data_IF_545510068766
#
_entry.id   IF_545510068766
#
_cell.length_a   1.000
_cell.length_b   1.000
_cell.length_c   1.000
_cell.angle_alpha   90.00
_cell.angle_beta   90.00
_cell.angle_gamma   90.00
#
_symmetry.space_group_name_H-M   'P 1'
#
loop_
_entity.id
_entity.type
_entity.pdbx_description
1 polymer ?
#
# COMPACT_ATOMS: atom_id res chain seq x y z
N UNK A 1 28.31 -14.58 -43.25
CA UNK A 1 28.35 -14.37 -42.09
C UNK A 1 27.94 -13.28 -40.83
N UNK A 2 26.96 -12.83 -40.09
CA UNK A 2 27.16 -12.19 -39.30
C UNK A 2 27.91 -11.76 -38.11
N UNK A 3 29.14 -10.73 -38.38
CA UNK A 3 29.80 -10.62 -37.21
C UNK A 3 29.57 -9.84 -36.02
N UNK A 4 29.74 -10.34 -35.27
CA UNK A 4 29.04 -9.45 -33.86
C UNK A 4 30.09 -8.82 -33.02
N UNK A 5 30.78 -8.39 -33.49
CA UNK A 5 31.27 -6.73 -32.39
C UNK A 5 31.25 -6.05 -31.00
N UNK A 6 31.13 -7.00 -30.38
CA UNK A 6 30.78 -6.27 -28.39
C UNK A 6 32.67 -6.49 -28.03
N UNK A 7 32.87 -4.73 -28.22
CA UNK A 7 33.72 -4.73 -27.18
C UNK A 7 33.81 -4.90 -25.59
N UNK A 8 34.34 -5.75 -24.83
CA UNK A 8 34.20 -5.74 -23.50
C UNK A 8 34.86 -4.92 -22.67
N UNK A 9 35.42 -3.96 -23.39
CA UNK A 9 36.28 -2.68 -22.63
C UNK A 9 35.18 -1.47 -22.64
N UNK A 10 34.14 -1.24 -23.92
CA UNK A 10 33.75 -0.48 -23.77
C UNK A 10 32.01 -0.11 -22.78
N UNK A 11 31.64 -1.38 -22.34
CA UNK A 11 30.17 -1.57 -21.65
C UNK A 11 30.48 -0.56 -20.03
N UNK A 12 30.96 0.05 -19.89
CA UNK A 12 30.89 0.71 -18.21
C UNK A 12 29.89 0.63 -17.51
N UNK A 13 28.89 0.08 -18.35
CA UNK A 13 27.73 -0.26 -16.86
C UNK A 13 26.97 -1.06 -18.28
N UNK A 14 26.38 -2.23 -18.34
CA UNK A 14 25.16 -2.50 -18.84
C UNK A 14 23.72 -1.69 -18.16
N UNK A 15 23.42 -0.82 -19.30
CA UNK A 15 22.04 -0.50 -18.76
C UNK A 15 21.04 -1.13 -17.83
N UNK A 16 20.23 -1.24 -16.93
CA UNK A 16 20.11 -2.05 -16.00
C UNK A 16 20.25 -3.08 -15.41
N UNK A 17 21.65 -3.33 -15.41
CA UNK A 17 22.54 -4.42 -14.12
C UNK A 17 22.48 -3.98 -12.55
N UNK A 18 22.22 -2.67 -12.84
CA UNK A 18 22.10 -2.47 -11.12
C UNK A 18 21.06 -1.15 -10.87
N UNK A 19 19.63 -1.23 -11.30
CA UNK A 19 18.74 -0.84 -11.02
C UNK A 19 18.53 -0.24 -9.69
N UNK A 20 19.12 1.04 -9.74
CA UNK A 20 18.56 1.94 -8.05
C UNK A 20 17.26 2.57 -8.38
N UNK A 21 16.30 1.67 -8.30
CA UNK A 21 15.08 1.73 -8.62
C UNK A 21 14.50 2.78 -7.04
N UNK A 22 14.78 2.27 -6.00
CA UNK A 22 14.02 3.38 -4.93
C UNK A 22 15.54 2.93 -3.59
N UNK A 23 15.68 3.92 -3.10
CA UNK A 23 16.52 4.07 -2.58
C UNK A 23 15.72 4.42 -0.75
N UNK A 24 14.02 4.66 -1.04
CA UNK A 24 12.85 4.51 -0.24
C UNK A 24 12.10 3.29 0.01
N UNK A 25 10.84 3.59 0.81
CA UNK A 25 9.91 2.39 0.96
C UNK A 25 9.81 1.93 -0.47
N UNK A 26 8.30 0.67 -0.05
CA UNK A 26 7.37 -0.13 -1.00
C UNK A 26 6.27 0.33 -0.48
N UNK A 27 5.27 1.14 -0.87
CA UNK A 27 3.82 1.49 -0.37
C UNK A 27 3.36 -0.19 -0.45
N UNK A 28 2.56 -0.48 0.90
CA UNK A 28 2.24 -1.85 1.38
C UNK A 28 2.76 -2.44 1.79
N UNK A 29 4.34 -2.70 2.11
CA UNK A 29 4.74 -3.20 2.55
C UNK A 29 5.22 -3.11 4.20
N UNK A 30 4.98 -4.02 5.27
CA UNK A 30 4.99 -4.08 6.32
C UNK A 30 6.52 -4.25 7.00
N UNK A 31 7.41 -3.38 7.85
CA UNK A 31 8.18 -3.68 8.64
C UNK A 31 7.82 -5.20 9.27
N UNK A 32 8.58 -5.77 9.48
CA UNK A 32 9.19 -7.08 10.22
C UNK A 32 9.34 -6.92 11.29
N UNK A 33 8.18 -7.17 12.19
CA UNK A 33 8.45 -6.69 13.57
C UNK A 33 8.30 -8.25 14.94
N UNK A 34 9.38 -8.38 15.45
CA UNK A 34 8.33 -10.02 15.75
C UNK A 34 7.24 -9.81 16.84
N UNK A 35 6.87 -8.79 17.16
CA UNK A 35 5.69 -8.24 18.41
C UNK A 35 4.29 -8.17 16.94
N UNK A 36 4.20 -7.67 16.07
CA UNK A 36 3.27 -7.31 15.10
C UNK A 36 3.01 -8.32 14.47
N UNK A 37 4.03 -9.43 13.62
CA UNK A 37 4.58 -10.40 12.63
C UNK A 37 2.37 -11.46 12.68
N UNK A 38 2.47 -11.58 14.36
CA UNK A 38 1.66 -12.38 14.78
C UNK A 38 -0.01 -11.60 14.54
N UNK A 39 -0.38 -10.33 14.01
CA UNK A 39 -0.95 -10.01 14.20
C UNK A 39 -1.93 -10.25 12.74
N UNK A 40 -0.88 -10.19 11.76
CA UNK A 40 -1.40 -10.23 10.08
C UNK A 40 -2.56 -11.42 10.00
N UNK A 41 -3.79 -11.21 9.92
CA UNK A 41 -5.21 -11.60 9.29
C UNK A 41 -5.38 -11.43 7.85
N UNK A 42 -5.92 -12.66 7.56
CA UNK A 42 -6.38 -13.35 5.97
C UNK A 42 -8.05 -12.42 6.22
N UNK A 43 -8.63 -12.07 4.53
CA UNK A 43 -10.04 -12.06 4.97
C UNK A 43 -10.59 -11.83 3.52
N UNK A 44 -11.89 -12.05 3.35
CA UNK A 44 -12.36 -12.08 1.98
C UNK A 44 -12.66 -10.93 1.28
N UNK A 45 -12.19 -10.86 0.12
CA UNK A 45 -13.15 -9.41 -0.18
C UNK A 45 -14.47 -9.38 -1.08
N UNK A 46 -14.87 -8.14 -0.76
CA UNK A 46 -16.21 -8.13 -1.11
C UNK A 46 -16.70 -8.20 -2.39
N UNK A 47 -17.76 -9.16 -2.94
CA UNK A 47 -17.79 -9.09 -4.11
C UNK A 47 -18.12 -7.77 -5.02
N UNK A 48 -18.65 -6.54 -3.85
CA UNK A 48 -19.19 -5.48 -4.64
C UNK A 48 -18.01 -4.40 -5.23
N UNK A 49 -16.86 -5.15 -4.97
CA UNK A 49 -15.79 -4.10 -5.23
C UNK A 49 -15.69 -3.74 -6.73
N UNK A 50 -15.65 -2.66 -6.92
CA UNK A 50 -15.76 -2.07 -7.98
C UNK A 50 -14.36 -1.63 -8.76
N UNK A 51 -13.04 -1.74 -7.63
CA UNK A 51 -11.85 -1.33 -8.15
C UNK A 51 -11.04 -2.57 -7.73
N UNK A 52 -9.78 -2.67 -8.54
CA UNK A 52 -8.47 -3.27 -8.13
C UNK A 52 -8.07 -3.38 -6.92
N UNK A 53 -7.96 -4.03 -5.58
CA UNK A 53 -7.29 -3.77 -4.00
C UNK A 53 -6.01 -4.59 -4.30
N UNK A 54 -5.18 -3.35 -3.99
CA UNK A 54 -3.46 -3.69 -3.64
C UNK A 54 -2.74 -3.22 -2.28
N UNK A 55 -2.03 -3.56 -1.74
CA UNK A 55 -1.18 -3.17 -0.76
C UNK A 55 -1.14 -1.58 0.06
N UNK A 56 -1.44 -1.56 0.84
CA UNK A 56 -1.21 0.14 1.66
C UNK A 56 -2.45 0.65 1.60
N UNK A 57 -3.98 0.32 1.06
CA UNK A 57 -5.12 0.45 1.03
C UNK A 57 -6.02 0.56 2.45
N UNK A 58 -6.42 1.71 3.18
CA UNK A 58 -7.41 1.54 4.10
C UNK A 58 -8.98 0.31 3.82
N UNK A 59 -9.13 -0.05 4.93
CA UNK A 59 -10.28 -1.33 4.45
C UNK A 59 -11.51 -1.10 5.38
N UNK A 60 -12.19 -1.73 5.66
CA UNK A 60 -13.44 -1.82 6.92
C UNK A 60 -13.76 -3.02 6.68
N UNK A 61 -13.52 -3.95 7.81
CA UNK A 61 -13.36 -5.24 8.33
C UNK A 61 -14.97 -5.56 8.76
N UNK A 62 -15.63 -6.48 7.93
CA UNK A 62 -17.67 -6.37 8.29
C UNK A 62 -16.85 -8.02 9.35
N UNK A 63 -18.29 -8.15 10.64
CA UNK A 63 -18.73 -9.05 10.89
C UNK A 63 -18.99 -10.19 10.05
N UNK A 64 -19.36 -11.14 9.98
CA UNK A 64 -20.09 -12.13 8.97
C UNK A 64 -21.68 -11.83 9.49
N UNK A 65 -22.95 -11.96 8.57
CA UNK A 65 -23.85 -12.61 9.19
C UNK A 65 -24.29 -13.67 9.46
N UNK A 66 -25.06 -13.53 10.42
CA UNK A 66 -25.42 -15.44 10.95
C UNK A 66 -25.94 -15.73 8.98
N UNK A 67 -25.23 -16.99 9.01
CA UNK A 67 -25.33 -17.89 7.82
C UNK A 67 -24.47 -17.86 6.52
N UNK A 68 -23.69 -17.08 6.81
CA UNK A 68 -22.74 -16.91 5.58
C UNK A 68 -21.47 -17.42 5.73
N UNK A 69 -20.91 -18.74 4.58
CA UNK A 69 -20.57 -19.73 4.28
C UNK A 69 -19.45 -19.04 4.12
N UNK A 70 -18.54 -18.00 4.47
CA UNK A 70 -17.35 -17.44 3.85
C UNK A 70 -16.04 -17.70 4.49
N UNK A 71 -14.96 -17.91 4.01
CA UNK A 71 -13.65 -18.46 4.14
C UNK A 71 -12.85 -16.98 5.23
N UNK A 72 -13.16 -16.41 5.66
CA UNK A 72 -12.71 -15.20 6.93
C UNK A 72 -13.85 -14.10 6.40
N UNK A 73 -13.60 -13.06 7.50
CA UNK A 73 -14.28 -11.73 7.57
C UNK A 73 -14.74 -10.85 6.33
N UNK A 74 -15.40 -10.30 5.96
CA UNK A 74 -15.37 -9.66 4.36
C UNK A 74 -14.95 -8.45 4.30
N UNK A 75 -14.05 -8.30 3.72
CA UNK A 75 -12.98 -6.73 4.04
C UNK A 75 -13.67 -6.00 2.34
N UNK A 76 -14.08 -4.44 2.73
CA UNK A 76 -14.64 -3.85 1.77
C UNK A 76 -13.53 -2.55 2.31
N UNK A 77 -13.31 -1.38 1.26
CA UNK A 77 -12.58 -0.28 1.13
C UNK A 77 -13.60 0.18 2.13
N UNK A 78 -12.42 1.31 2.99
CA UNK A 78 -13.03 2.06 4.02
C UNK A 78 -13.37 3.54 3.70
N UNK A 79 -15.03 3.98 3.74
CA UNK A 79 -15.32 5.14 3.08
C UNK A 79 -15.12 6.39 4.37
N UNK A 80 -14.31 6.12 5.31
CA UNK A 80 -14.79 6.95 6.28
C UNK A 80 -13.60 6.92 7.36
N UNK A 81 -13.02 7.72 8.02
CA UNK A 81 -12.16 7.36 9.44
C UNK A 81 -12.86 6.87 10.56
N UNK A 82 -14.50 6.78 10.38
CA UNK A 82 -15.09 5.75 11.50
C UNK A 82 -15.32 4.12 10.81
N UNK A 83 -15.45 4.36 9.93
CA UNK A 83 -15.40 2.53 9.82
C UNK A 83 -13.94 1.73 9.20
N UNK A 84 -12.89 3.05 9.16
CA UNK A 84 -11.78 2.31 8.98
C UNK A 84 -11.35 1.13 10.16
N UNK A 85 -10.91 0.20 9.49
CA UNK A 85 -10.51 -0.95 10.73
C UNK A 85 -9.20 -1.41 10.36
N UNK A 86 -8.63 -1.02 9.29
CA UNK A 86 -7.31 -1.53 9.26
C UNK A 86 -6.35 -1.37 7.82
N UNK A 87 -5.59 -1.87 7.42
CA UNK A 87 -4.83 -1.62 6.22
C UNK A 87 -4.39 -3.00 5.38
N UNK A 88 -4.24 -2.83 4.10
CA UNK A 88 -3.86 -3.89 3.20
C UNK A 88 -2.13 -4.02 3.05
N UNK A 89 -1.80 -5.53 3.12
CA UNK A 89 -0.39 -5.23 2.88
C UNK A 89 0.23 -6.56 1.61
N UNK A 90 0.90 -6.35 1.08
CA UNK A 90 1.36 -7.04 0.30
C UNK A 90 2.12 -8.55 0.46
N UNK A 91 3.02 -8.20 1.92
CA UNK A 91 3.92 -9.21 2.72
C UNK A 91 2.65 -10.51 2.87
N UNK A 92 2.91 -11.71 2.49
CA UNK A 92 2.49 -12.91 2.54
C UNK A 92 0.97 -12.96 1.62
N UNK A 93 0.66 -11.89 1.01
CA UNK A 93 -0.50 -11.85 -0.34
C UNK A 93 0.40 -12.59 -1.49
N UNK A 94 0.21 -14.11 -1.40
CA UNK A 94 0.51 -14.80 -2.00
C UNK A 94 -0.21 -15.34 -3.26
N UNK A 95 -1.66 -15.06 -3.06
CA UNK A 95 -2.61 -15.06 -3.97
C UNK A 95 -2.90 -14.04 -4.83
N UNK A 96 -1.97 -13.00 -5.06
CA UNK A 96 -2.45 -11.34 -5.59
C UNK A 96 -1.59 -11.82 -6.61
N UNK A 97 -2.20 -11.61 -7.46
CA UNK A 97 -2.25 -11.84 -9.09
C UNK A 97 -1.48 -10.57 -9.67
N UNK A 98 -0.86 -10.60 -11.07
CA UNK A 98 -0.44 -9.81 -12.54
C UNK A 98 -1.17 -9.46 -13.16
N UNK A 99 -2.19 -8.91 -13.70
CA UNK A 99 -3.32 -9.04 -14.56
C UNK A 99 -2.37 -8.27 -16.17
N UNK A 100 -2.53 -8.55 -17.47
CA UNK A 100 -1.97 -8.04 -18.87
C UNK A 100 -2.19 -6.17 -18.92
N UNK A 101 -1.06 -5.70 -18.95
CA UNK A 101 -1.39 -4.38 -18.82
C UNK A 101 -0.84 -3.50 -17.38
N UNK A 102 -0.50 -4.28 -16.34
CA UNK A 102 -0.29 -3.85 -14.82
C UNK A 102 1.20 -4.89 -14.66
N UNK A 103 1.48 -3.82 -13.66
CA UNK A 103 2.77 -4.77 -13.05
C UNK A 103 2.74 -4.27 -11.63
N UNK A 104 1.86 -4.24 -10.78
CA UNK A 104 1.61 -4.25 -9.66
C UNK A 104 0.75 -5.90 -9.15
N UNK A 105 0.85 -6.47 -8.11
CA UNK A 105 0.22 -7.73 -7.61
C UNK A 105 -1.50 -6.70 -6.84
N UNK A 106 -2.44 -7.34 -7.80
CA UNK A 106 -3.50 -6.90 -7.42
C UNK A 106 -4.36 -8.01 -7.06
N UNK A 107 -5.81 -7.89 -5.77
CA UNK A 107 -6.74 -8.69 -5.72
C UNK A 107 -8.25 -8.28 -6.06
N UNK A 108 -8.72 -9.00 -6.80
CA UNK A 108 -10.15 -8.56 -7.53
C UNK A 108 -11.23 -8.93 -6.10
N UNK A 109 -12.42 -8.78 -6.66
CA UNK A 109 -13.44 -8.90 -5.90
C UNK A 109 -13.50 -10.55 -5.56
N UNK A 110 -14.13 -11.01 -4.15
CA UNK A 110 -13.99 -12.34 -3.92
C UNK A 110 -12.51 -13.47 -3.49
N UNK A 111 -11.55 -12.72 -3.77
CA UNK A 111 -10.44 -12.84 -3.56
C UNK A 111 -9.72 -12.62 -1.90
N UNK A 112 -9.09 -13.43 -1.65
CA UNK A 112 -8.24 -12.89 -0.16
C UNK A 112 -7.56 -11.88 0.00
N UNK A 113 -7.22 -10.96 1.33
CA UNK A 113 -6.35 -10.11 0.83
C UNK A 113 -5.82 -10.34 2.26
N UNK A 114 -4.37 -9.96 2.42
CA UNK A 114 -3.84 -9.59 3.59
C UNK A 114 -3.43 -8.17 4.38
N UNK A 115 -4.13 -7.88 5.74
CA UNK A 115 -4.66 -7.19 5.99
C UNK A 115 -3.79 -7.24 7.52
N UNK A 116 -3.41 -5.76 7.98
CA UNK A 116 -3.40 -5.54 9.85
C UNK A 116 -4.55 -4.91 10.20
N UNK A 117 -5.15 -4.53 11.49
CA UNK A 117 -5.85 -4.04 11.75
C UNK A 117 -5.32 -3.10 12.81
N UNK A 118 -5.97 -1.48 12.93
CA UNK A 118 -5.63 -0.79 13.73
C UNK A 118 -5.80 -0.89 15.32
N UNK A 119 -5.08 -0.74 16.32
CA UNK A 119 -4.01 -1.08 17.48
C UNK A 119 -3.19 -2.54 16.97
N UNK A 120 -2.27 -3.01 16.22
CA UNK A 120 -1.89 -3.94 16.24
C UNK A 120 -0.56 -3.68 16.26
N UNK A 121 0.15 -2.64 16.63
CA UNK A 121 1.22 -1.59 16.09
C UNK A 121 2.02 -1.80 15.00
N UNK A 122 1.26 -2.66 14.35
CA UNK A 122 1.89 -3.02 12.67
C UNK A 122 2.73 -1.68 11.91
N UNK A 123 3.70 -1.55 11.19
CA UNK A 123 4.64 -0.58 10.72
C UNK A 123 4.18 -1.09 9.15
N UNK A 124 3.20 -0.13 8.62
CA UNK A 124 3.22 -0.35 7.48
C UNK A 124 3.72 0.78 6.48
N UNK A 125 4.34 0.79 5.00
CA UNK A 125 4.76 1.87 4.37
C UNK A 125 3.00 2.20 3.68
N UNK A 126 2.52 3.64 3.29
CA UNK A 126 1.70 3.60 3.14
C UNK A 126 2.07 5.00 1.74
N UNK A 127 1.06 5.26 0.64
CA UNK A 127 1.78 6.32 0.15
C UNK A 127 1.09 7.72 0.89
N UNK A 128 2.04 8.96 0.69
CA UNK A 128 1.82 10.10 1.17
C UNK A 128 1.69 11.43 0.46
N UNK A 129 1.15 12.40 0.69
CA UNK A 129 0.80 13.23 -0.22
C UNK A 129 2.29 13.92 -0.10
N UNK A 130 2.73 14.78 -1.37
CA UNK A 130 3.91 15.58 -1.70
C UNK A 130 3.59 16.88 -0.87
N UNK A 131 2.81 17.39 -0.02
CA UNK A 131 2.39 18.66 1.00
C UNK A 131 2.48 18.40 1.95
N UNK A 132 1.91 17.12 2.11
CA UNK A 132 2.02 16.79 3.70
C UNK A 132 3.46 15.99 4.20
N UNK A 133 4.13 15.32 3.48
CA UNK A 133 5.32 14.97 3.21
C UNK A 133 6.37 15.85 3.33
N UNK A 134 6.51 17.00 2.89
CA UNK A 134 7.05 18.35 3.46
C UNK A 134 6.82 19.12 4.54
N UNK A 135 5.89 18.77 5.67
CA UNK A 135 5.72 19.67 6.71
C UNK A 135 5.32 18.38 7.53
N UNK A 136 5.99 16.84 7.23
CA UNK A 136 6.72 16.07 8.22
C UNK A 136 7.81 15.79 8.30
N UNK A 137 8.29 16.56 7.28
CA UNK A 137 10.44 16.57 7.51
C UNK A 137 10.12 17.34 8.94
N UNK A 138 10.65 16.75 9.44
CA UNK A 138 11.42 17.45 11.40
C UNK A 138 10.15 17.61 12.14
N UNK A 139 8.63 16.88 11.39
CA UNK A 139 7.15 16.64 12.36
C UNK A 139 7.71 16.12 13.80
N UNK A 140 6.66 16.52 14.04
CA UNK A 140 6.11 15.25 15.50
C UNK A 140 5.61 13.93 14.92
N UNK A 141 5.97 12.88 15.66
CA UNK A 141 5.67 11.75 15.54
C UNK A 141 4.33 11.24 15.67
N UNK A 142 3.47 12.48 16.40
CA UNK A 142 2.13 12.35 16.81
C UNK A 142 1.08 12.92 16.25
N UNK A 143 1.80 13.94 15.42
CA UNK A 143 0.90 14.77 14.40
C UNK A 143 0.08 14.15 13.83
N UNK A 144 -1.33 15.07 14.23
CA UNK A 144 -2.60 14.66 13.38
C UNK A 144 -2.21 14.39 11.82
N UNK A 145 -2.99 13.21 11.15
CA UNK A 145 -2.78 13.23 9.80
C UNK A 145 -4.21 12.42 9.53
N UNK A 146 -4.67 12.84 8.06
CA UNK A 146 -6.23 12.07 7.34
C UNK A 146 -5.72 11.29 6.65
N UNK A 147 -6.57 10.45 6.10
CA UNK A 147 -6.27 9.96 4.86
C UNK A 147 -7.07 10.04 4.12
N UNK A 148 -6.97 9.95 2.74
CA UNK A 148 -7.90 10.24 1.42
C UNK A 148 -8.03 9.09 0.74
N UNK A 149 -9.74 8.47 1.19
CA UNK A 149 -10.24 7.20 0.82
C UNK A 149 -9.95 6.73 -0.73
N UNK A 150 -10.25 8.03 -1.10
CA UNK A 150 -10.52 8.05 -2.65
C UNK A 150 -9.18 8.21 -3.31
N UNK A 151 -7.91 8.54 -3.28
CA UNK A 151 -6.81 8.37 -3.52
C UNK A 151 -6.07 7.41 -2.87
N UNK A 152 -6.47 6.80 -1.73
CA UNK A 152 -5.70 5.71 -1.03
C UNK A 152 -4.14 6.49 -0.60
N UNK A 153 -4.15 7.31 0.10
CA UNK A 153 -2.86 8.05 0.72
C UNK A 153 -3.55 8.82 1.51
N UNK A 154 -1.78 9.23 2.55
CA UNK A 154 -2.13 10.28 3.44
C UNK A 154 -2.09 11.62 2.84
N UNK A 155 -2.63 12.13 4.29
CA UNK A 155 -3.00 13.71 3.54
C UNK A 155 -3.08 14.42 5.10
N UNK A 156 -2.77 15.82 4.50
CA UNK A 156 -2.74 17.03 5.97
C UNK A 156 -4.21 16.64 6.94
N UNK A 157 -4.07 16.60 7.95
CA UNK A 157 -5.12 16.89 9.01
C UNK A 157 -6.63 17.64 8.15
N UNK A 158 -7.51 17.05 8.02
CA UNK A 158 -8.56 17.91 7.75
C UNK A 158 -9.70 17.33 8.67
N UNK A 159 -10.34 18.45 9.33
CA UNK A 159 -11.73 18.54 10.32
C UNK A 159 -12.72 17.76 9.47
N UNK A 160 -12.94 17.77 8.35
CA UNK A 160 -14.18 17.11 7.76
C UNK A 160 -13.94 15.74 7.52
N UNK A 161 -12.57 15.25 7.57
CA UNK A 161 -12.25 13.84 7.40
C UNK A 161 -11.92 13.18 8.85
N UNK A 162 -11.70 13.72 9.57
CA UNK A 162 -11.26 13.27 10.66
C UNK A 162 -10.02 12.76 11.49
N UNK A 163 -9.20 12.80 12.28
CA UNK A 163 -7.68 12.40 12.76
C UNK A 163 -7.46 10.60 12.32
N UNK A 164 -6.80 10.04 11.60
CA UNK A 164 -6.59 8.90 11.14
C UNK A 164 -5.92 8.46 12.68
N UNK A 165 -6.30 7.43 13.36
CA UNK A 165 -5.62 6.88 14.71
C UNK A 165 -3.72 5.88 14.08
N UNK A 166 -3.52 7.01 13.65
CA UNK A 166 -1.73 6.46 13.78
C UNK A 166 -0.76 7.17 14.02
N UNK A 167 0.55 6.59 14.47
CA UNK A 167 1.72 7.86 14.47
C UNK A 167 2.66 7.06 13.11
N UNK A 168 2.73 8.81 12.76
CA UNK A 168 4.13 8.73 11.84
C UNK A 168 5.42 8.63 12.10
N UNK A 169 6.17 7.80 11.44
CA UNK A 169 7.16 7.36 12.37
C UNK A 169 8.77 7.65 11.27
N UNK A 170 8.38 7.92 10.25
CA UNK A 170 9.02 8.25 8.95
C UNK A 170 8.55 8.23 7.63
N UNK A 171 9.02 9.60 7.00
CA UNK A 171 8.35 9.55 5.77
C UNK A 171 10.00 9.83 4.56
N UNK A 172 9.64 9.42 3.56
CA UNK A 172 10.38 9.15 2.15
C UNK A 172 9.99 9.75 1.45
N UNK A 173 11.19 11.24 0.85
CA UNK A 173 10.81 11.67 -0.08
C UNK A 173 11.07 11.56 -1.88
N UNK A 174 9.83 11.49 -2.44
CA UNK A 174 10.20 11.31 -3.95
C UNK A 174 10.90 9.98 -4.65
N UNK A 175 11.59 9.09 -3.76
CA UNK A 175 12.31 7.87 -4.15
C UNK A 175 11.59 7.08 -3.73
N UNK A 176 10.55 6.91 -3.41
CA UNK A 176 9.71 5.60 -2.70
C UNK A 176 8.98 4.94 -4.17
N UNK A 177 8.36 3.61 -3.54
CA UNK A 177 8.29 2.66 -5.18
C UNK A 177 6.38 3.23 -4.75
N UNK A 178 5.80 3.79 -4.85
CA UNK A 178 4.38 3.86 -4.94
C UNK A 178 3.55 3.58 -6.01
N UNK A 179 1.94 2.95 -5.53
CA UNK A 179 0.71 2.44 -6.61
C UNK A 179 0.27 3.31 -7.32
N UNK A 180 0.50 3.76 -8.51
CA UNK A 180 0.06 4.95 -9.26
C UNK A 180 -1.45 4.11 -10.24
N UNK A 181 -2.34 4.35 -9.75
CA UNK A 181 -3.96 3.88 -9.77
C UNK A 181 -5.08 4.77 -10.97
N UNK A 182 -4.96 4.24 -12.33
CA UNK A 182 -6.13 4.64 -13.30
C UNK A 182 -7.22 4.69 -13.57
N UNK A 183 -8.15 4.95 -12.60
CA UNK A 183 -9.60 4.37 -12.44
C UNK A 183 -10.08 4.53 -13.19
N UNK A 184 -9.85 5.40 -15.39
CA UNK A 184 -10.80 5.11 -15.70
C UNK A 184 -10.29 4.01 -16.38
N UNK A 185 -9.00 3.45 -16.59
CA UNK A 185 -8.91 1.90 -17.07
C UNK A 185 -8.25 0.87 -16.16
N UNK A 186 -8.65 1.06 -15.00
CA UNK A 186 -8.70 -0.30 -14.04
C UNK A 186 -6.87 -0.35 -13.88
N UNK A 187 -6.25 0.25 -14.58
CA UNK A 187 -4.67 0.41 -14.52
C UNK A 187 -3.23 0.25 -13.24
N UNK A 188 -2.75 -0.61 -13.02
CA UNK A 188 -2.17 -0.35 -11.46
C UNK A 188 -0.47 -0.48 -12.16
N UNK A 189 0.05 0.72 -12.06
CA UNK A 189 1.21 0.98 -12.49
C UNK A 189 2.15 1.50 -11.31
N UNK A 190 3.50 1.28 -10.91
CA UNK A 190 4.42 1.70 -10.13
C UNK A 190 5.53 2.79 -10.94
N UNK A 191 4.95 3.54 -9.82
CA UNK A 191 5.80 4.92 -10.25
C UNK A 191 6.60 4.94 -8.78
N UNK A 192 7.77 6.59 -8.94
CA UNK A 192 8.05 6.95 -7.96
C UNK A 192 7.41 7.68 -7.23
N UNK A 193 7.37 8.04 -5.54
CA UNK A 193 6.37 9.13 -5.00
C UNK A 193 6.77 9.23 -3.45
N UNK A 194 5.90 9.71 -2.32
CA UNK A 194 6.07 9.82 -1.19
C UNK A 194 5.71 9.20 -0.07
N UNK A 195 6.14 8.08 0.09
CA UNK A 195 5.47 7.13 0.92
C UNK A 195 5.71 7.77 2.53
N UNK A 196 4.87 7.61 3.62
CA UNK A 196 5.23 7.18 4.84
C UNK A 196 4.78 6.31 5.65
N UNK A 197 5.87 6.18 6.86
CA UNK A 197 5.79 4.73 7.82
C UNK A 197 4.56 4.80 8.77
N UNK A 198 3.96 4.35 8.50
CA UNK A 198 2.35 4.55 10.21
C UNK A 198 2.97 2.91 10.74
N UNK A 199 2.76 3.55 12.27
CA UNK A 199 2.25 2.82 13.38
C UNK A 199 0.82 3.32 13.23
N UNK A 200 -0.03 1.48 13.25
CA UNK A 200 -1.03 1.38 13.76
C UNK A 200 -1.76 0.62 14.95
#
# INVERSE_FOLDING_TARGET
MGTITFNPMLTSAPQNSFLLQTDGLVQGTFQDDPSSNMWLCSGQLDSGIDQPIWGGMAITEQVNAPGENQMGNTIDLAANSASLTGFTVFNRGNNMIITPGNNVPQAGPGMSIMYFRTGSNARIAVQCDNTLAGSLDAGNVNQAVSWDFTNQKLIAFSSGVGALACKVLLVTTNTSKIVNYNSGTGALTWTTGYVALIQI
#
